data_IF_068376329686
#
_entry.id   IF_068376329686
#
_cell.length_a   1.000
_cell.length_b   1.000
_cell.length_c   1.000
_cell.angle_alpha   90.00
_cell.angle_beta   90.00
_cell.angle_gamma   90.00
#
_symmetry.space_group_name_H-M   'P 1'
#
loop_
_entity.id
_entity.type
_entity.pdbx_description
1 polymer ?
#
# COMPACT_ATOMS: atom_id res chain seq x y z
N UNK A 1 -47.33 -33.32 7.08
CA UNK A 1 -46.25 -33.00 7.95
C UNK A 1 -44.70 -33.45 7.21
N UNK A 2 -44.54 -31.81 6.58
CA UNK A 2 -43.19 -31.88 6.21
C UNK A 2 -42.53 -31.19 6.61
N UNK A 3 -41.36 -31.49 7.18
CA UNK A 3 -39.98 -31.15 7.83
C UNK A 3 -39.47 -30.07 7.52
N UNK A 4 -39.07 -28.58 7.12
CA UNK A 4 -38.16 -27.81 7.01
C UNK A 4 -36.89 -28.52 7.06
N UNK A 5 -35.87 -28.49 5.98
CA UNK A 5 -34.59 -28.62 6.45
C UNK A 5 -34.47 -27.50 6.93
N UNK A 6 -33.37 -26.97 7.84
CA UNK A 6 -32.82 -25.52 8.54
C UNK A 6 -31.36 -25.81 7.81
N UNK A 7 -30.77 -24.79 7.55
CA UNK A 7 -29.23 -24.98 7.47
C UNK A 7 -28.25 -25.15 6.43
N UNK A 8 -28.50 -25.65 5.70
CA UNK A 8 -27.55 -26.01 4.56
C UNK A 8 -26.87 -25.09 3.86
N UNK A 9 -27.49 -23.89 3.33
CA UNK A 9 -27.37 -22.76 2.91
C UNK A 9 -26.43 -22.07 3.49
N UNK A 10 -26.27 -21.53 4.94
CA UNK A 10 -25.61 -20.63 5.87
C UNK A 10 -24.11 -21.27 6.09
N UNK A 11 -24.28 -22.80 6.35
CA UNK A 11 -23.00 -23.44 6.47
C UNK A 11 -22.43 -23.60 4.93
N UNK A 12 -22.54 -23.47 3.65
CA UNK A 12 -22.32 -23.34 2.67
C UNK A 12 -21.66 -21.93 2.26
N UNK A 13 -22.11 -20.69 2.94
CA UNK A 13 -21.64 -19.64 2.88
C UNK A 13 -20.59 -19.13 3.79
N UNK A 14 -20.50 -19.84 4.88
CA UNK A 14 -19.76 -19.60 5.66
C UNK A 14 -18.37 -20.45 5.57
N UNK A 15 -18.48 -21.63 4.72
CA UNK A 15 -17.65 -22.39 4.39
C UNK A 15 -17.02 -21.95 2.98
N UNK A 16 -17.24 -21.13 2.57
CA UNK A 16 -17.16 -19.99 1.15
C UNK A 16 -16.34 -18.98 1.63
N UNK A 17 -16.73 -18.35 2.31
CA UNK A 17 -16.13 -17.07 2.86
C UNK A 17 -14.72 -17.30 3.42
N UNK A 18 -15.22 -18.65 4.89
CA UNK A 18 -13.19 -19.07 5.17
C UNK A 18 -12.66 -19.66 4.23
N UNK A 19 -12.95 -20.25 2.83
CA UNK A 19 -12.07 -20.65 1.74
C UNK A 19 -11.50 -19.34 1.09
N UNK A 20 -12.24 -18.51 1.27
CA UNK A 20 -11.65 -17.00 0.41
C UNK A 20 -10.57 -16.17 1.37
N UNK A 21 -11.09 -16.03 2.43
CA UNK A 21 -9.91 -15.52 3.99
C UNK A 21 -8.70 -16.78 3.70
N UNK A 22 -8.86 -17.95 3.69
CA UNK A 22 -7.38 -18.32 3.60
C UNK A 22 -6.82 -17.99 2.60
N UNK A 23 -7.26 -18.45 1.11
CA UNK A 23 -6.99 -18.41 -0.03
C UNK A 23 -6.16 -16.85 -0.30
N UNK A 24 -7.37 -15.69 0.26
CA UNK A 24 -6.07 -14.27 0.59
C UNK A 24 -5.13 -14.60 1.09
N UNK A 25 -5.02 -15.20 2.21
CA UNK A 25 -4.05 -14.95 3.18
C UNK A 25 -2.82 -15.71 2.28
N UNK A 26 -2.91 -16.86 2.30
CA UNK A 26 -2.10 -17.90 1.14
C UNK A 26 -1.44 -17.21 0.24
N UNK A 27 -2.12 -16.00 -0.90
CA UNK A 27 -1.71 -15.51 -2.06
C UNK A 27 -0.63 -14.01 -1.09
N UNK A 28 -1.25 -13.52 0.21
CA UNK A 28 -0.33 -12.62 0.34
C UNK A 28 0.75 -13.06 0.77
N UNK A 29 1.16 -14.07 1.44
CA UNK A 29 1.97 -14.55 1.88
C UNK A 29 2.65 -14.70 0.61
N UNK A 30 2.74 -15.35 -0.26
CA UNK A 30 3.19 -16.07 -1.77
C UNK A 30 3.34 -14.62 -1.88
N UNK A 31 2.91 -13.51 -1.93
CA UNK A 31 3.73 -12.11 -2.91
C UNK A 31 4.26 -11.52 -2.37
N UNK A 32 4.42 -11.11 -1.18
CA UNK A 32 5.28 -11.29 0.34
C UNK A 32 6.62 -11.42 -0.16
N UNK A 33 6.68 -12.88 0.19
CA UNK A 33 8.03 -13.78 -0.21
C UNK A 33 8.15 -13.39 -1.94
N UNK A 34 7.60 -13.62 -2.87
CA UNK A 34 8.43 -13.34 -3.83
C UNK A 34 8.58 -11.76 -4.68
N UNK A 35 7.85 -10.85 -3.72
CA UNK A 35 8.31 -9.45 -3.77
C UNK A 35 9.46 -9.77 -2.93
N UNK A 36 10.23 -10.36 -2.28
CA UNK A 36 11.18 -9.66 -0.80
C UNK A 36 12.56 -10.39 -1.92
N UNK A 37 11.79 -11.74 -2.58
CA UNK A 37 12.96 -12.19 -3.14
C UNK A 37 13.28 -11.30 -4.70
N UNK A 38 12.26 -10.99 -5.05
CA UNK A 38 12.65 -9.84 -6.36
C UNK A 38 13.44 -8.64 -5.81
N UNK A 39 13.12 -7.92 -5.09
CA UNK A 39 14.04 -7.05 -4.19
C UNK A 39 15.08 -7.46 -4.08
N UNK A 40 15.75 -8.34 -3.50
CA UNK A 40 16.75 -8.86 -3.33
C UNK A 40 17.22 -9.03 -4.24
N UNK A 41 16.96 -9.42 -5.97
CA UNK A 41 17.57 -9.69 -6.68
C UNK A 41 17.89 -8.47 -7.72
N UNK A 42 17.08 -6.90 -7.11
CA UNK A 42 17.00 -6.08 -8.41
C UNK A 42 18.47 -5.45 -7.04
N UNK A 43 18.25 -5.36 -6.09
CA UNK A 43 19.03 -4.51 -4.97
C UNK A 43 20.67 -5.92 -4.96
N UNK A 44 20.33 -6.44 -6.15
CA UNK A 44 21.75 -7.29 -5.97
C UNK A 44 23.36 -6.07 -6.03
N UNK A 45 24.44 -6.83 -5.94
CA UNK A 45 26.02 -5.84 -6.40
C UNK A 45 26.03 -5.70 -7.68
N UNK A 46 25.17 -6.88 -8.42
CA UNK A 46 25.79 -6.52 -10.06
C UNK A 46 25.61 -5.46 -10.49
N UNK A 47 26.81 -4.83 -10.79
CA UNK A 47 26.56 -3.41 -11.76
C UNK A 47 25.25 -3.76 -13.12
N UNK A 48 24.03 -3.21 -13.42
CA UNK A 48 23.63 -3.23 -14.71
C UNK A 48 24.90 -2.58 -15.75
N UNK A 49 24.14 -2.58 -17.15
CA UNK A 49 24.50 -1.76 -18.32
C UNK A 49 24.17 -0.56 -18.09
N UNK A 50 25.26 0.51 -18.74
CA UNK A 50 24.88 1.97 -17.91
C UNK A 50 25.65 2.23 -16.69
N UNK A 51 25.46 1.75 -15.66
CA UNK A 51 26.31 1.61 -14.21
C UNK A 51 27.49 2.01 -14.14
N UNK A 52 28.18 2.01 -13.46
CA UNK A 52 29.55 2.75 -13.08
C UNK A 52 29.87 1.32 -12.16
N UNK A 53 29.41 1.69 -10.96
CA UNK A 53 29.78 1.59 -9.63
C UNK A 53 28.30 1.11 -8.96
N UNK A 54 28.27 -0.39 -7.97
CA UNK A 54 27.01 0.11 -7.04
C UNK A 54 27.81 0.49 -5.28
N UNK A 55 27.62 1.76 -5.30
CA UNK A 55 28.92 2.06 -3.78
C UNK A 55 27.65 1.11 -2.59
N UNK A 56 28.55 -0.10 -2.12
CA UNK A 56 28.57 -1.24 -0.83
C UNK A 56 27.49 -0.58 -0.18
N UNK A 57 27.98 0.57 0.71
CA UNK A 57 27.61 1.50 2.49
C UNK A 57 25.87 1.85 1.40
N UNK A 58 25.88 2.35 0.32
CA UNK A 58 24.27 2.85 -0.33
C UNK A 58 23.54 1.61 -0.08
N UNK A 59 24.27 0.88 -0.93
CA UNK A 59 23.51 -0.90 -1.01
C UNK A 59 22.87 -1.16 -0.31
N UNK A 60 23.78 -1.75 0.80
CA UNK A 60 23.34 -2.02 2.39
C UNK A 60 22.47 -1.32 2.66
N UNK A 61 22.45 -0.17 3.21
CA UNK A 61 21.41 0.65 3.31
C UNK A 61 19.79 0.47 2.60
N UNK A 62 19.79 0.60 1.29
CA UNK A 62 18.67 0.26 0.38
C UNK A 62 18.08 -0.60 0.65
N UNK A 63 19.07 -2.25 0.87
CA UNK A 63 18.59 -3.27 0.98
C UNK A 63 18.33 -3.39 2.92
N UNK A 64 19.35 -2.69 3.85
CA UNK A 64 18.16 -2.92 4.86
C UNK A 64 16.72 -2.27 5.11
N UNK A 65 16.62 -1.04 4.37
CA UNK A 65 15.13 -0.47 4.41
C UNK A 65 14.02 -1.57 3.87
N UNK A 66 14.61 -2.08 2.49
CA UNK A 66 13.34 -3.14 1.62
C UNK A 66 13.30 -4.04 2.36
N UNK A 67 14.60 -5.13 2.39
CA UNK A 67 14.27 -6.63 3.06
C UNK A 67 14.18 -6.74 4.81
N UNK A 68 13.26 -5.60 5.07
CA UNK A 68 13.11 -5.81 6.43
C UNK A 68 11.55 -6.76 6.77
N UNK A 69 11.29 -7.32 5.98
CA UNK A 69 9.88 -7.69 6.19
C UNK A 69 8.13 -6.78 6.10
N UNK A 70 7.53 -7.41 6.56
CA UNK A 70 6.08 -6.58 6.18
C UNK A 70 5.21 -6.90 5.24
N UNK A 71 3.69 -7.09 5.10
CA UNK A 71 2.57 -7.18 4.82
C UNK A 71 2.70 -7.12 3.48
N UNK A 72 3.64 -6.07 2.98
CA UNK A 72 3.85 -5.95 1.02
C UNK A 72 2.12 -6.01 0.90
N UNK A 73 1.47 -5.70 1.56
CA UNK A 73 -0.01 -4.69 0.58
C UNK A 73 -0.14 -4.40 -0.79
N UNK A 74 0.82 -3.36 -0.84
CA UNK A 74 0.78 -2.56 -1.72
C UNK A 74 1.27 -3.59 -3.34
N UNK A 75 2.48 -4.07 -3.11
CA UNK A 75 2.81 -5.43 -4.22
C UNK A 75 1.32 -6.42 -4.25
N UNK A 76 0.99 -6.71 -3.17
CA UNK A 76 -0.44 -7.55 -3.17
C UNK A 76 -1.07 -7.49 -4.31
N UNK A 77 -1.32 -6.13 -3.99
CA UNK A 77 -2.62 -5.14 -5.20
C UNK A 77 -2.13 -5.03 -6.20
N UNK A 78 -1.00 -5.07 -7.00
CA UNK A 78 -0.38 -5.26 -8.13
C UNK A 78 -0.67 -5.95 -8.68
N UNK A 79 -0.35 -7.56 -7.86
CA UNK A 79 -0.23 -8.73 -8.82
C UNK A 79 -1.63 -9.06 -8.73
N UNK A 80 -2.39 -9.13 -7.67
CA UNK A 80 -3.68 -9.26 -7.50
C UNK A 80 -4.60 -8.68 -8.80
N UNK A 81 -4.16 -7.18 -9.08
CA UNK A 81 -5.46 -6.45 -9.72
C UNK A 81 -4.87 -7.37 -11.31
N UNK A 82 -3.30 -7.67 -11.83
CA UNK A 82 -2.64 -8.31 -12.50
C UNK A 82 -3.33 -9.43 -13.06
N UNK A 83 -3.59 -10.21 -11.75
CA UNK A 83 -4.77 -12.04 -12.01
C UNK A 83 -5.63 -11.55 -12.59
N UNK A 84 -6.84 -10.54 -12.20
CA UNK A 84 -7.66 -10.66 -12.92
C UNK A 84 -7.93 -10.78 -14.76
N UNK A 85 -6.49 -10.83 -15.00
CA UNK A 85 -6.54 -10.60 -16.67
C UNK A 85 -5.73 -11.51 -17.15
N UNK A 86 -5.50 -12.57 -16.22
CA UNK A 86 -4.51 -13.82 -16.30
C UNK A 86 -2.80 -12.96 -16.52
N UNK A 87 -2.71 -12.07 -16.16
CA UNK A 87 -1.33 -12.01 -16.49
C UNK A 87 -0.85 -11.89 -14.92
N UNK A 88 0.41 -12.66 -14.89
CA UNK A 88 1.48 -13.12 -14.05
C UNK A 88 2.57 -13.07 -14.23
N UNK A 89 3.97 -13.17 -13.23
CA UNK A 89 5.40 -13.64 -13.87
C UNK A 89 5.77 -12.04 -13.49
N UNK A 90 7.50 -12.14 -14.01
CA UNK A 90 8.40 -11.80 -13.50
C UNK A 90 8.39 -9.75 -13.79
N UNK A 91 7.16 -9.64 -14.99
CA UNK A 91 7.50 -8.18 -15.57
C UNK A 91 6.05 -7.47 -14.14
N UNK A 92 5.21 -8.24 -13.86
CA UNK A 92 4.00 -7.81 -12.72
C UNK A 92 4.84 -7.67 -11.19
N UNK A 93 5.79 -8.73 -10.94
CA UNK A 93 7.24 -8.55 -9.43
C UNK A 93 7.78 -7.32 -9.97
N UNK A 94 8.37 -7.19 -10.66
CA UNK A 94 9.33 -5.77 -11.21
C UNK A 94 8.16 -4.76 -10.75
N UNK A 95 6.95 -4.46 -11.38
CA UNK A 95 6.43 -3.64 -10.98
C UNK A 95 6.32 -3.20 -9.59
N UNK A 96 5.59 -4.45 -8.70
CA UNK A 96 4.88 -4.77 -8.11
C UNK A 96 6.34 -4.10 -6.79
N UNK A 97 7.96 -4.48 -7.24
CA UNK A 97 8.70 -4.38 -6.11
C UNK A 97 9.07 -2.64 -6.32
N UNK A 98 9.13 -2.04 -7.64
CA UNK A 98 9.50 -0.59 -7.83
C UNK A 98 8.27 0.47 -6.84
N UNK A 99 7.08 0.22 -6.92
CA UNK A 99 6.09 0.69 -6.11
C UNK A 99 6.46 0.15 -4.16
N UNK A 100 6.97 -0.60 -4.00
CA UNK A 100 7.42 -1.10 -2.49
C UNK A 100 8.62 -0.25 -2.44
N UNK A 101 9.80 -0.29 -3.20
CA UNK A 101 10.79 0.60 -3.00
C UNK A 101 10.49 2.20 -2.89
N UNK A 102 9.67 2.87 -3.30
CA UNK A 102 8.55 4.16 -3.24
C UNK A 102 8.28 4.14 -1.97
N UNK A 103 7.60 2.64 -1.25
CA UNK A 103 7.20 2.90 0.09
C UNK A 103 8.56 2.66 0.90
N UNK A 104 9.30 1.99 0.53
CA UNK A 104 10.37 2.05 1.54
C UNK A 104 11.33 3.78 1.59
N UNK A 105 11.37 4.37 0.72
CA UNK A 105 11.97 5.09 0.61
C UNK A 105 11.05 6.09 2.01
N UNK A 106 9.64 6.12 1.27
CA UNK A 106 9.17 7.00 2.31
C UNK A 106 9.57 6.64 3.83
N UNK A 107 9.03 5.74 4.17
CA UNK A 107 9.41 5.30 5.62
C UNK A 107 10.98 5.36 5.94
N UNK A 108 11.55 5.78 5.49
CA UNK A 108 13.28 6.00 5.57
C UNK A 108 13.73 7.40 5.83
N UNK A 109 12.67 8.26 4.86
CA UNK A 109 12.81 9.53 5.12
C UNK A 109 11.95 10.05 6.25
N UNK A 110 10.73 9.81 6.21
CA UNK A 110 10.17 9.71 7.74
C UNK A 110 10.61 9.56 8.61
N UNK A 111 11.27 8.56 8.92
CA UNK A 111 12.26 8.41 10.08
C UNK A 111 12.93 9.17 10.13
N UNK A 112 13.45 10.19 9.08
CA UNK A 112 14.63 11.44 10.02
C UNK A 112 14.33 11.91 11.06
N UNK A 113 15.18 12.49 11.72
CA UNK A 113 15.11 13.96 12.90
C UNK A 113 14.45 15.31 12.42
N UNK A 114 14.22 15.03 10.93
CA UNK A 114 14.11 16.82 10.38
C UNK A 114 12.36 15.95 10.06
N UNK A 115 11.91 15.19 10.51
CA UNK A 115 10.60 14.34 10.18
C UNK A 115 10.13 13.28 11.70
N UNK A 116 9.70 12.77 11.03
CA UNK A 116 9.06 11.80 12.56
C UNK A 116 9.92 11.76 13.73
N UNK A 117 11.26 11.39 13.46
CA UNK A 117 12.02 11.22 14.60
C UNK A 117 12.07 9.90 15.09
N UNK A 118 11.65 9.36 14.45
CA UNK A 118 11.36 7.33 15.01
C UNK A 118 13.08 6.81 15.07
N UNK A 119 13.13 5.83 16.37
CA UNK A 119 14.02 5.83 16.49
C UNK A 119 14.12 4.01 16.01
N UNK A 120 13.16 3.79 16.10
CA UNK A 120 12.29 2.25 15.50
C UNK A 120 11.39 1.97 14.95
N UNK A 121 11.58 1.14 13.73
CA UNK A 121 10.40 0.65 12.69
C UNK A 121 10.17 -0.48 12.28
N UNK A 122 9.35 -1.51 12.55
CA UNK A 122 8.79 -2.94 13.14
C UNK A 122 9.67 -3.66 13.55
N UNK A 123 9.83 -2.31 14.81
CA UNK A 123 11.30 -3.31 15.86
C UNK A 123 12.35 -3.40 15.43
N UNK A 124 12.91 -2.49 14.98
CA UNK A 124 14.41 -2.47 14.25
C UNK A 124 14.56 -1.20 14.13
N UNK A 125 16.00 -0.90 14.49
CA UNK A 125 16.29 0.93 14.64
C UNK A 125 15.92 1.52 13.09
N UNK A 126 15.76 2.23 12.90
CA UNK A 126 15.74 3.21 11.36
C UNK A 126 16.96 3.15 10.87
N UNK A 127 16.89 3.82 9.61
CA UNK A 127 18.56 3.65 8.67
C UNK A 127 19.27 4.89 9.43
N UNK A 128 18.73 5.62 9.49
CA UNK A 128 19.45 6.87 10.25
C UNK A 128 20.25 6.42 11.34
N UNK A 129 19.66 5.71 11.97
CA UNK A 129 20.14 5.24 13.87
C UNK A 129 21.28 4.12 13.38
N UNK A 130 20.84 3.19 12.65
CA UNK A 130 22.13 2.00 11.71
C UNK A 130 23.17 2.58 10.55
N UNK A 131 23.11 3.69 10.18
CA UNK A 131 24.17 3.68 9.11
C UNK A 131 24.38 4.99 9.93
N UNK A 132 23.66 6.30 9.50
CA UNK A 132 23.61 7.91 9.45
C UNK A 132 22.84 8.52 8.76
N UNK A 133 22.52 10.13 9.39
CA UNK A 133 21.36 10.71 8.53
C UNK A 133 21.93 10.39 6.94
N UNK A 134 23.19 11.29 6.31
CA UNK A 134 23.39 11.22 4.80
C UNK A 134 23.13 10.09 4.60
N UNK A 135 23.57 8.54 5.04
CA UNK A 135 22.98 7.54 4.09
C UNK A 135 21.65 7.21 4.13
N UNK A 136 21.06 7.42 5.30
CA UNK A 136 19.78 7.31 5.48
C UNK A 136 18.61 8.36 4.18
N UNK A 137 19.34 9.52 3.93
CA UNK A 137 18.91 10.32 2.92
C UNK A 137 19.16 9.77 1.20
N UNK A 138 20.62 9.36 0.86
CA UNK A 138 20.72 8.61 -0.09
C UNK A 138 20.13 7.27 -0.49
N UNK A 139 19.96 6.85 0.14
CA UNK A 139 19.16 5.46 0.27
C UNK A 139 17.96 5.45 -0.24
N UNK A 140 17.06 6.73 0.29
CA UNK A 140 15.54 6.95 0.13
C UNK A 140 15.69 7.53 -1.36
N UNK A 141 16.80 8.72 -1.56
CA UNK A 141 16.99 9.09 -3.30
C UNK A 141 17.16 7.75 -3.99
N UNK A 142 17.84 6.32 -3.93
CA UNK A 142 18.25 5.82 -4.24
C UNK A 142 17.26 5.05 -5.02
N UNK A 143 16.51 4.26 -3.55
CA UNK A 143 15.38 3.92 -3.83
C UNK A 143 14.42 4.11 -4.60
N UNK A 144 14.21 5.91 -4.75
CA UNK A 144 12.87 6.54 -5.54
C UNK A 144 13.35 6.81 -6.53
N UNK A 145 14.83 6.77 -6.93
CA UNK A 145 15.57 6.56 -8.46
C UNK A 145 15.58 5.57 -9.25
N UNK A 146 15.87 4.46 -8.27
CA UNK A 146 15.85 2.75 -8.93
C UNK A 146 14.11 2.56 -9.25
N UNK A 147 13.28 2.80 -8.48
CA UNK A 147 11.95 2.46 -8.80
C UNK A 147 11.78 2.57 -10.32
N UNK A 148 12.13 3.72 -10.50
CA UNK A 148 11.59 4.63 -12.30
C UNK A 148 12.71 3.68 -13.28
N UNK A 149 13.69 3.13 -13.04
CA UNK A 149 14.57 2.35 -13.66
C UNK A 149 13.91 1.11 -14.04
N UNK A 150 14.16 0.39 -12.62
CA UNK A 150 12.65 -0.92 -12.90
C UNK A 150 11.65 -0.68 -13.76
N UNK A 151 10.74 0.81 -13.67
CA UNK A 151 9.54 0.12 -14.12
C UNK A 151 9.73 0.58 -15.80
N UNK A 152 10.76 1.83 -16.10
CA UNK A 152 11.27 1.36 -17.55
C UNK A 152 12.13 0.74 -18.39
N UNK A 153 12.41 -0.21 -17.75
CA UNK A 153 13.22 -1.42 -17.83
C UNK A 153 12.01 -2.43 -18.56
N UNK A 154 12.96 -2.59 -20.43
CA UNK A 154 11.98 -4.07 -21.16
C UNK A 154 11.52 -5.14 -20.31
N UNK A 155 12.50 -5.75 -19.12
CA UNK A 155 12.16 -6.93 -18.51
C UNK A 155 10.94 -6.25 -17.24
N UNK A 156 10.31 -5.04 -17.03
CA UNK A 156 8.67 -5.10 -16.81
C UNK A 156 8.06 -5.10 -17.78
N UNK A 157 8.30 -5.07 -18.74
CA UNK A 157 6.88 -5.17 -20.00
C UNK A 157 7.62 -4.96 -21.42
N UNK A 158 7.06 -5.55 -22.12
CA UNK A 158 7.66 -5.57 -23.63
C UNK A 158 7.18 -4.25 -24.08
N UNK A 159 5.76 -3.35 -23.90
CA UNK A 159 5.56 -2.59 -24.47
C UNK A 159 6.06 -1.25 -23.91
N UNK A 160 6.44 -0.52 -24.78
CA UNK A 160 7.17 0.71 -24.18
C UNK A 160 5.87 1.32 -23.59
N UNK A 161 4.82 1.54 -24.47
CA UNK A 161 3.80 2.34 -23.73
C UNK A 161 3.06 2.07 -22.21
N UNK A 162 2.86 1.21 -22.15
CA UNK A 162 2.69 0.55 -20.45
C UNK A 162 3.64 0.79 -19.86
N UNK A 163 5.46 0.44 -19.79
CA UNK A 163 5.92 1.12 -19.38
C UNK A 163 5.81 2.85 -18.66
N UNK A 164 5.85 2.97 -19.78
CA UNK A 164 5.29 5.16 -19.47
C UNK A 164 4.67 5.39 -18.84
N UNK A 165 3.18 4.63 -19.16
CA UNK A 165 1.90 4.53 -18.12
C UNK A 165 2.60 4.46 -16.66
N UNK A 166 3.23 3.47 -16.35
CA UNK A 166 3.36 2.93 -15.70
C UNK A 166 4.24 3.45 -14.34
N UNK A 167 5.70 4.51 -15.36
CA UNK A 167 5.91 5.41 -14.87
C UNK A 167 5.74 6.66 -14.58
N UNK A 168 4.84 7.16 -15.41
CA UNK A 168 3.45 8.53 -15.09
C UNK A 168 2.75 8.15 -13.90
N UNK A 169 2.33 6.76 -14.05
CA UNK A 169 1.24 7.07 -13.08
C UNK A 169 1.98 6.71 -11.26
N UNK A 170 2.96 6.07 -11.45
CA UNK A 170 3.88 6.23 -10.24
C UNK A 170 4.14 7.61 -9.60
N UNK A 171 4.73 8.11 -10.88
CA UNK A 171 5.12 9.72 -10.55
C UNK A 171 3.97 10.50 -10.10
N UNK A 172 3.03 10.56 -10.32
CA UNK A 172 1.34 11.33 -9.74
C UNK A 172 1.10 10.82 -8.68
N UNK A 173 1.36 9.20 -8.51
CA UNK A 173 1.01 8.45 -7.42
C UNK A 173 2.04 8.67 -5.98
N UNK A 174 3.07 9.20 -6.21
CA UNK A 174 4.12 9.66 -5.52
C UNK A 174 4.41 11.12 -5.07
N UNK A 175 4.35 11.59 -6.03
CA UNK A 175 5.40 13.46 -6.36
C UNK A 175 4.44 14.24 -5.47
N UNK A 176 3.58 15.39 -6.29
CA UNK A 176 3.24 16.77 -5.95
C UNK A 176 1.48 16.67 -5.21
N UNK A 177 0.79 15.58 -6.10
CA UNK A 177 -0.50 15.23 -6.62
C UNK A 177 -0.95 14.03 -5.52
N UNK A 178 0.23 13.39 -4.84
CA UNK A 178 0.29 12.18 -4.07
C UNK A 178 0.89 12.25 -2.74
N UNK A 179 1.45 10.89 -2.78
CA UNK A 179 2.04 10.92 -1.22
C UNK A 179 3.20 12.06 -0.72
N UNK A 180 4.00 12.52 -1.75
CA UNK A 180 4.67 13.57 -1.21
C UNK A 180 3.94 15.20 -0.69
N UNK A 181 3.15 15.18 -1.56
CA UNK A 181 2.26 16.50 -1.36
C UNK A 181 1.44 16.33 -0.33
N UNK A 182 1.06 14.75 0.10
CA UNK A 182 0.03 14.27 0.92
C UNK A 182 0.90 14.41 2.04
N UNK A 183 1.80 13.86 2.24
CA UNK A 183 3.42 14.22 3.79
C UNK A 183 3.35 15.93 3.95
N UNK A 184 3.42 16.76 3.16
CA UNK A 184 3.37 17.78 3.08
C UNK A 184 2.55 18.94 3.69
N UNK A 185 1.29 18.03 3.50
CA UNK A 185 0.29 18.95 4.04
C UNK A 185 -0.29 18.06 5.57
N UNK A 186 0.15 16.97 5.83
CA UNK A 186 0.59 16.30 6.87
C UNK A 186 1.33 17.25 8.27
N UNK A 187 2.39 17.73 7.69
CA UNK A 187 3.38 18.33 8.39
C UNK A 187 3.08 19.75 8.69
N UNK A 188 1.94 20.11 7.74
CA UNK A 188 1.98 21.64 7.97
C UNK A 188 0.25 21.57 8.68
N UNK A 189 -0.56 20.25 8.76
CA UNK A 189 -1.73 20.04 10.11
C UNK A 189 -1.16 20.06 11.06
N UNK A 190 0.11 19.16 11.31
CA UNK A 190 0.75 19.06 13.19
C UNK A 190 0.88 20.52 13.37
N UNK A 191 1.56 21.52 12.49
CA UNK A 191 1.32 23.26 13.41
C UNK A 191 -0.24 23.62 13.44
N UNK A 192 -0.99 23.34 12.75
CA UNK A 192 -2.21 24.06 12.87
C UNK A 192 -2.49 24.20 14.17
N UNK A 193 -2.80 25.47 14.58
CA UNK A 193 -3.78 25.60 16.12
C UNK A 193 -5.20 25.76 16.16
N UNK A 194 -5.92 25.52 14.85
CA UNK A 194 -6.88 25.48 14.54
C UNK A 194 -7.46 23.91 14.13
N UNK A 195 -8.87 23.23 14.83
CA UNK A 195 -9.18 22.04 13.90
C UNK A 195 -9.20 21.78 12.92
N UNK A 196 -8.79 21.22 11.95
CA UNK A 196 -8.77 20.94 10.80
C UNK A 196 -10.38 19.99 10.27
N UNK A 197 -10.59 21.09 9.06
CA UNK A 197 -12.33 20.59 8.40
C UNK A 197 -12.38 18.90 7.65
N UNK A 198 -12.63 18.32 7.77
CA UNK A 198 -12.81 16.73 7.31
C UNK A 198 -12.37 16.88 5.86
N UNK A 199 -12.89 17.69 4.89
CA UNK A 199 -12.57 17.74 3.75
C UNK A 199 -11.11 17.85 3.46
N UNK A 200 -10.08 18.69 4.60
CA UNK A 200 -8.99 18.48 4.45
C UNK A 200 -8.42 17.75 4.77
N UNK A 201 -8.51 16.86 5.78
CA UNK A 201 -7.80 15.22 6.72
C UNK A 201 -8.41 14.16 5.53
N UNK A 202 -9.35 14.52 4.49
CA UNK A 202 -9.95 13.45 3.23
C UNK A 202 -8.89 13.63 2.25
N UNK A 203 -8.84 14.81 2.17
CA UNK A 203 -7.59 15.11 0.72
C UNK A 203 -6.08 14.77 1.55
N UNK A 204 -5.92 15.03 2.62
CA UNK A 204 -4.84 14.59 2.96
C UNK A 204 -4.49 13.19 3.32
N UNK A 205 -5.60 12.23 3.53
CA UNK A 205 -4.94 10.95 3.48
C UNK A 205 -5.01 10.21 2.63
N UNK A 206 -6.14 10.83 1.24
CA UNK A 206 -6.37 10.30 0.16
C UNK A 206 -4.77 10.61 -0.87
N UNK A 207 -4.27 11.68 -0.59
CA UNK A 207 -3.21 12.07 -1.29
C UNK A 207 -1.36 11.00 -0.08
N UNK A 208 -1.47 10.98 0.92
CA UNK A 208 -0.49 10.78 1.80
C UNK A 208 -0.39 9.10 1.52
N UNK A 209 -1.27 8.27 1.81
CA UNK A 209 -1.69 6.62 1.68
C UNK A 209 -2.48 6.41 0.32
N UNK A 210 -3.54 6.95 0.07
CA UNK A 210 -4.54 6.77 -0.51
C UNK A 210 -3.72 6.37 -2.30
N UNK A 211 -2.73 7.35 -2.34
CA UNK A 211 -2.38 7.78 -3.81
C UNK A 211 -1.76 6.37 -4.36
N UNK A 212 -1.04 6.09 -2.97
CA UNK A 212 -0.01 4.44 -3.47
C UNK A 212 -0.59 3.53 -4.04
N UNK A 213 -1.68 3.37 -2.90
CA UNK A 213 -2.82 2.12 -3.05
C UNK A 213 -4.05 2.15 -4.40
N UNK A 214 -4.45 3.41 -4.73
CA UNK A 214 -4.64 3.42 -5.60
C UNK A 214 -3.71 3.19 -6.89
N UNK A 215 -2.83 3.48 -6.92
CA UNK A 215 -1.48 2.91 -8.08
C UNK A 215 -1.37 1.86 -8.00
N UNK A 216 -1.29 0.91 -6.99
CA UNK A 216 -1.28 -0.27 -6.88
C UNK A 216 -2.00 -0.95 -7.58
N UNK A 217 -3.47 -0.91 -7.59
CA UNK A 217 -4.11 -1.32 -8.05
C UNK A 217 -4.33 -0.78 -9.94
N UNK A 218 -4.43 0.52 -9.86
CA UNK A 218 -4.43 0.71 -11.37
C UNK A 218 -3.12 0.08 -11.97
N UNK A 219 -1.86 0.23 -11.94
CA UNK A 219 -1.00 -0.79 -12.07
C UNK A 219 -0.59 -1.71 -12.81
N UNK A 220 -1.65 -2.93 -11.90
CA UNK A 220 -2.00 -4.12 -12.55
C UNK A 220 -3.02 -4.34 -13.49
N UNK A 221 -3.93 -3.43 -13.51
CA UNK A 221 -4.71 -3.11 -14.36
C UNK A 221 -4.11 -2.67 -15.74
N UNK A 222 -3.42 -1.69 -15.76
CA UNK A 222 -2.14 -1.66 -17.03
C UNK A 222 -1.81 -2.40 -17.67
N UNK A 223 -1.13 -3.44 -16.81
CA UNK A 223 -0.07 -4.73 -16.99
C UNK A 223 -0.87 -5.46 -17.98
N UNK A 224 -2.34 -5.26 -17.12
CA UNK A 224 -3.20 -6.78 -17.40
C UNK A 224 -3.93 -6.17 -18.80
N UNK A 225 -3.72 -5.32 -19.24
CA UNK A 225 -4.58 -4.67 -20.84
C UNK A 225 -5.93 -4.47 -20.37
N UNK A 226 -6.54 -4.12 -18.98
CA UNK A 226 -7.94 -3.77 -18.58
C UNK A 226 -8.58 -2.73 -19.73
N UNK A 227 -9.48 -2.97 -20.11
CA UNK A 227 -10.54 -1.73 -20.61
C UNK A 227 -10.68 -0.45 -20.18
N UNK A 228 -11.47 0.66 -20.29
CA UNK A 228 -11.90 1.53 -19.83
C UNK A 228 -12.91 1.49 -18.67
N UNK A 229 -13.83 0.53 -19.47
CA UNK A 229 -15.34 0.13 -18.03
C UNK A 229 -13.99 -0.52 -16.84
N UNK A 230 -13.44 -1.30 -17.17
CA UNK A 230 -12.70 -2.30 -15.92
C UNK A 230 -11.60 -1.08 -15.03
N UNK A 231 -10.48 -0.31 -16.23
CA UNK A 231 -9.86 0.38 -15.41
C UNK A 231 -10.40 1.35 -14.22
N UNK A 232 -11.53 2.17 -14.89
CA UNK A 232 -12.88 2.71 -13.95
C UNK A 232 -13.15 2.09 -12.72
N UNK A 233 -13.36 0.97 -12.54
CA UNK A 233 -14.38 -0.05 -11.59
C UNK A 233 -12.96 -0.04 -10.77
N UNK A 234 -12.02 -0.14 -11.51
CA UNK A 234 -10.90 -0.67 -10.05
C UNK A 234 -10.26 0.63 -9.92
N UNK A 235 -10.25 1.80 -10.44
CA UNK A 235 -10.08 2.90 -9.97
C UNK A 235 -11.10 3.15 -8.59
N UNK A 236 -12.05 2.84 -8.44
CA UNK A 236 -13.00 3.33 -7.74
C UNK A 236 -13.03 2.55 -6.35
N UNK A 237 -12.45 0.99 -6.77
CA UNK A 237 -12.14 -0.14 -5.91
C UNK A 237 -10.61 0.24 -4.79
N UNK A 238 -9.73 0.91 -5.67
CA UNK A 238 -8.47 1.41 -5.27
C UNK A 238 -8.90 2.88 -4.14
N UNK A 239 -9.54 3.43 -4.59
CA UNK A 239 -9.78 4.74 -4.02
C UNK A 239 -10.40 4.47 -2.24
N UNK A 240 -11.76 3.48 -2.51
CA UNK A 240 -12.42 3.16 -1.61
C UNK A 240 -11.31 2.41 -0.61
N UNK A 241 -10.49 1.20 -0.89
CA UNK A 241 -9.93 0.89 0.14
C UNK A 241 -8.93 1.77 0.63
N UNK A 242 -8.87 2.54 -0.36
CA UNK A 242 -7.36 3.28 0.37
C UNK A 242 -7.68 4.73 1.60
N UNK A 243 -9.20 4.85 1.25
CA UNK A 243 -9.61 5.53 2.32
C UNK A 243 -10.38 4.46 3.62
N UNK A 244 -10.32 2.92 2.94
CA UNK A 244 -11.08 2.30 4.32
C UNK A 244 -9.65 1.92 4.98
N UNK A 245 -8.32 1.86 4.62
CA UNK A 245 -7.11 1.40 5.11
C UNK A 245 -6.74 2.81 6.38
N UNK A 246 -6.89 4.21 5.54
CA UNK A 246 -6.91 4.72 6.53
C UNK A 246 -7.18 5.01 7.80
N UNK A 247 -8.64 5.11 7.22
CA UNK A 247 -10.14 5.09 8.68
C UNK A 247 -9.50 4.29 9.69
N UNK A 248 -9.01 2.61 8.67
CA UNK A 248 -8.76 1.40 10.15
C UNK A 248 -7.31 1.87 10.54
N UNK A 249 -6.65 2.74 10.07
CA UNK A 249 -5.33 3.27 10.54
C UNK A 249 -5.57 4.32 11.84
N UNK A 250 -6.58 5.45 11.54
CA UNK A 250 -7.28 6.20 12.99
C UNK A 250 -7.74 5.38 13.76
N UNK A 251 -8.73 4.56 13.50
CA UNK A 251 -9.25 3.62 14.71
C UNK A 251 -8.16 2.56 15.51
N UNK A 252 -7.40 1.91 14.97
CA UNK A 252 -6.30 1.47 15.35
C UNK A 252 -5.74 2.32 16.48
N UNK A 253 -5.16 3.65 16.13
CA UNK A 253 -4.11 4.60 17.03
C UNK A 253 -5.42 4.99 18.23
N UNK A 254 -6.47 5.47 17.61
CA UNK A 254 -7.40 5.95 19.21
C UNK A 254 -7.77 4.85 20.03
N UNK A 255 -7.52 3.35 19.49
CA UNK A 255 -7.93 2.57 20.38
C UNK A 255 -7.14 2.12 21.30
N UNK A 256 -5.50 2.36 20.76
CA UNK A 256 -4.68 2.48 22.01
C UNK A 256 -3.77 1.31 21.85
N UNK A 257 -3.62 0.63 21.11
CA UNK A 257 -3.77 -0.96 21.08
C UNK A 257 -2.00 -0.73 20.59
N UNK A 258 -0.95 -0.61 21.44
CA UNK A 258 0.70 -0.41 21.45
C UNK A 258 1.28 -1.75 21.04
N UNK A 259 0.35 -3.00 20.98
CA UNK A 259 0.96 -4.37 20.47
C UNK A 259 0.26 -4.70 19.40
N UNK A 260 -0.62 -3.61 18.70
CA UNK A 260 -1.32 -4.03 17.29
C UNK A 260 -0.35 -3.40 16.13
N UNK A 261 0.51 -2.05 17.11
CA UNK A 261 0.67 -0.97 15.77
C UNK A 261 2.18 -0.88 15.99
N UNK A 262 3.13 -1.80 16.79
CA UNK A 262 4.00 -1.48 16.29
C UNK A 262 4.74 -0.61 16.68
N UNK A 263 4.45 0.56 17.16
CA UNK A 263 4.68 1.97 17.84
C UNK A 263 4.24 2.29 19.09
N UNK A 264 4.65 3.09 19.57
CA UNK A 264 3.68 3.84 21.03
C UNK A 264 2.41 4.94 20.25
N UNK A 265 1.52 3.80 21.00
CA UNK A 265 0.21 4.50 21.15
C UNK A 265 -0.22 5.66 21.27
N UNK A 266 -0.96 6.50 20.54
CA UNK A 266 -1.34 7.76 21.05
C UNK A 266 -0.42 8.94 20.71
N UNK A 267 0.66 8.51 19.50
CA UNK A 267 1.26 9.37 18.94
C UNK A 267 1.00 10.49 18.71
N UNK A 268 -0.21 10.59 18.19
CA UNK A 268 -0.96 10.85 16.95
C UNK A 268 -1.92 12.02 17.88
N UNK A 269 -2.38 11.95 19.14
CA UNK A 269 -2.87 12.78 19.91
C UNK A 269 -1.88 13.74 20.36
N UNK A 270 -0.77 13.36 20.74
CA UNK A 270 0.28 13.88 21.10
C UNK A 270 0.75 15.56 20.18
N UNK A 271 0.19 14.87 18.57
CA UNK A 271 1.27 15.61 17.94
C UNK A 271 0.08 16.70 16.93
N UNK A 272 -1.31 16.42 17.62
CA UNK A 272 -2.64 17.04 16.90
C UNK A 272 -2.18 16.32 15.11
N UNK A 273 -2.49 15.50 14.98
CA UNK A 273 -2.93 14.87 14.24
C UNK A 273 -4.13 14.63 13.45
N UNK A 274 -4.29 15.26 12.29
CA UNK A 274 -5.63 15.18 11.43
C UNK A 274 -6.34 13.65 11.50
N UNK A 275 -7.13 13.36 11.79
CA UNK A 275 -7.64 12.20 11.50
C UNK A 275 -9.30 12.28 11.71
N UNK A 276 -9.78 11.09 10.92
CA UNK A 276 -11.25 11.16 10.71
C UNK A 276 -11.89 10.83 12.01
N UNK A 277 -11.24 10.06 13.19
CA UNK A 277 -11.73 9.60 14.35
C UNK A 277 -11.89 10.89 15.13
N UNK A 278 -11.19 12.26 15.03
CA UNK A 278 -11.30 13.45 15.68
C UNK A 278 -12.22 14.52 15.47
N UNK A 279 -12.33 14.13 14.21
CA UNK A 279 -13.42 14.94 13.17
C UNK A 279 -14.83 14.57 13.28
N UNK A 280 -15.17 13.02 13.24
CA UNK A 280 -16.91 11.92 13.06
C UNK A 280 -16.58 11.92 14.73
N UNK A 281 -15.83 11.20 15.50
CA UNK A 281 -15.96 10.21 16.60
C UNK A 281 -15.95 8.86 16.29
N UNK A 282 -15.63 8.38 17.16
CA UNK A 282 -15.15 6.16 16.90
C UNK A 282 -16.17 5.63 16.11
N UNK A 283 -17.57 5.81 16.71
CA UNK A 283 -19.12 4.83 16.21
C UNK A 283 -18.74 5.35 14.67
N UNK A 284 -19.29 6.66 14.10
CA UNK A 284 -19.37 6.85 12.69
C UNK A 284 -17.90 7.07 12.26
N UNK A 285 -16.67 6.69 12.63
CA UNK A 285 -15.49 6.43 12.23
C UNK A 285 -15.49 4.59 12.16
N UNK A 286 -15.90 4.45 12.71
CA UNK A 286 -16.22 2.39 12.03
C UNK A 286 -17.27 2.51 11.11
N UNK A 287 -18.64 3.12 11.37
CA UNK A 287 -19.44 2.97 10.21
C UNK A 287 -18.91 3.35 9.00
N UNK A 288 -17.94 4.71 8.54
CA UNK A 288 -17.56 5.08 7.28
C UNK A 288 -16.50 3.64 6.49
N UNK A 289 -15.57 3.06 7.40
CA UNK A 289 -14.76 2.61 7.67
C UNK A 289 -15.38 0.82 7.05
N UNK A 290 -16.48 0.94 7.43
CA UNK A 290 -17.28 -0.55 7.03
C UNK A 290 -17.91 -0.14 5.51
N UNK A 291 -18.50 0.87 5.52
CA UNK A 291 -18.98 1.41 4.15
C UNK A 291 -18.16 1.59 3.16
N UNK A 292 -17.01 2.24 3.23
CA UNK A 292 -15.60 2.14 2.20
C UNK A 292 -15.57 0.50 2.10
N UNK A 293 -15.63 -0.17 2.35
CA UNK A 293 -15.13 -2.42 2.42
C UNK A 293 -16.33 -2.24 1.10
N UNK A 294 -17.68 -1.64 1.83
CA UNK A 294 -19.20 -2.25 0.83
C UNK A 294 -18.53 -1.69 -1.03
N UNK A 295 -18.07 -0.17 -0.43
CA UNK A 295 -18.14 0.24 -1.70
C UNK A 295 -17.19 0.34 -2.70
N UNK A 296 -16.55 -0.35 -1.88
CA UNK A 296 -14.67 -0.97 -2.54
C UNK A 296 -15.17 -2.32 -3.32
N UNK A 297 -16.17 -3.54 -2.79
CA UNK A 297 -16.67 -4.72 -2.78
C UNK A 297 -17.55 -4.48 -4.47
N UNK A 298 -18.81 -3.46 -4.18
CA UNK A 298 -19.57 -3.43 -4.73
C UNK A 298 -18.77 -2.93 -6.62
N UNK A 299 -17.32 -1.82 -6.26
CA UNK A 299 -16.72 -1.14 -7.41
C UNK A 299 -16.53 -2.62 -8.16
N UNK A 300 -16.15 -3.99 -7.87
CA UNK A 300 -15.29 -4.95 -8.11
C UNK A 300 -16.23 -5.69 -8.94
N UNK A 301 -17.81 -5.62 -8.27
CA UNK A 301 -18.95 -6.20 -8.97
C UNK A 301 -19.18 -5.42 -10.47
N UNK A 302 -19.11 -4.10 -10.29
CA UNK A 302 -19.47 -3.19 -11.52
C UNK A 302 -18.75 -3.48 -12.91
N UNK A 303 -17.67 -4.09 -12.44
CA UNK A 303 -16.32 -4.01 -12.74
C UNK A 303 -16.19 -5.45 -13.63
N UNK A 304 -17.24 -6.21 -13.28
CA UNK A 304 -17.91 -7.47 -14.35
C UNK A 304 -16.76 -8.70 -13.96
N UNK A 305 -16.09 -8.49 -12.88
CA UNK A 305 -14.58 -9.34 -12.47
C UNK A 305 -15.01 -11.05 -12.31
N UNK A 306 -16.43 -10.92 -11.83
CA UNK A 306 -16.86 -12.45 -11.40
C UNK A 306 -15.72 -12.86 -9.97
N UNK A 307 -15.86 -14.33 -9.95
CA UNK A 307 -14.99 -15.15 -8.72
C UNK A 307 -13.36 -14.50 -9.04
N UNK A 308 -13.28 -14.24 -10.19
CA UNK A 308 -11.74 -13.54 -9.87
C UNK A 308 -11.39 -12.81 -9.40
N UNK A 309 -12.55 -11.77 -8.87
CA UNK A 309 -12.40 -10.29 -8.04
C UNK A 309 -12.50 -10.78 -6.49
N UNK A 310 -12.72 -12.04 -6.10
CA UNK A 310 -12.76 -12.75 -4.92
C UNK A 310 -11.79 -12.64 -3.79
N UNK A 311 -10.51 -12.58 -4.48
CA UNK A 311 -9.36 -12.22 -3.01
C UNK A 311 -8.92 -10.93 -3.21
N UNK A 312 -9.57 -9.63 -4.11
CA UNK A 312 -9.29 -8.33 -3.90
C UNK A 312 -10.41 -7.92 -3.44
N UNK A 313 -11.84 -8.69 -3.02
CA UNK A 313 -13.05 -8.29 -2.53
C UNK A 313 -12.47 -8.75 -0.88
N UNK A 314 -11.53 -9.51 -1.01
CA UNK A 314 -11.29 -9.97 0.61
C UNK A 314 -10.35 -9.36 1.38
N UNK A 315 -9.57 -9.20 0.63
CA UNK A 315 -8.61 -7.46 1.03
C UNK A 315 -9.09 -6.56 1.37
N UNK A 316 -10.38 -6.12 0.93
CA UNK A 316 -11.19 -5.12 1.25
C UNK A 316 -11.77 -5.15 2.85
N UNK A 317 -12.35 -6.70 2.84
CA UNK A 317 -12.73 -7.28 4.28
C UNK A 317 -11.62 -7.37 5.30
N UNK A 318 -10.49 -7.62 5.07
CA UNK A 318 -9.31 -7.58 6.05
C UNK A 318 -8.67 -6.46 6.18
N UNK A 319 -9.25 -5.36 5.48
CA UNK A 319 -8.29 -3.76 5.25
C UNK A 319 -9.52 -3.21 6.42
N UNK A 320 -10.84 -3.68 6.35
CA UNK A 320 -11.83 -2.92 7.54
C UNK A 320 -11.52 -3.57 9.06
N UNK A 321 -11.41 -5.19 8.93
CA UNK A 321 -11.16 -5.92 9.98
C UNK A 321 -10.13 -5.69 10.63
N UNK A 322 -9.13 -5.22 10.44
CA UNK A 322 -7.32 -4.87 11.10
C UNK A 322 -7.49 -4.58 12.28
N UNK A 323 -6.54 -5.57 13.13
CA UNK A 323 -6.80 -5.29 14.30
C UNK A 323 -5.12 -5.21 14.85
N UNK A 324 -4.06 -4.81 13.65
CA UNK A 324 -2.57 -4.69 13.62
C UNK A 324 -2.09 -4.05 11.89
#
# INVERSE_FOLDING_TARGET
MGQARPDCLGIEDEMTERATANLFRARLDEVAGATEAMLDTLLSPLVRDGEIERPARLLEAMRYASLGGGKRLRPFLVVESARLFGVEGEGVLRAASALEMVHCYSLVHDDLPAMDDDDLRRGRPTAHKTFDEATAILAGDGLLTYAFDVLADPATHADAAVRADLVLGLARGAGLGGMVGGQALDLEAEKATAPHAREAIMTLQAMKTGALLLYAVEAGARIGGADAGQRAALTKYGRALGACFQVADDILDAEGDEAALGKRAGKDAGRNKATLVSALGLDAARERRDSLAIDAIEALEEGGFGEKAAVLAEAARFTAARRS
#
